data_IF_427662590684
#
_entry.id   IF_427662590684
#
_cell.length_a   1.000
_cell.length_b   1.000
_cell.length_c   1.000
_cell.angle_alpha   90.00
_cell.angle_beta   90.00
_cell.angle_gamma   90.00
#
_symmetry.space_group_name_H-M   'P 1'
#
loop_
_entity.id
_entity.type
_entity.pdbx_description
1 polymer ?
#
# COMPACT_ATOMS: atom_id res chain seq x y z
N UNK A 1 -19.74 -44.55 -15.88
CA UNK A 1 -20.37 -43.28 -15.06
C UNK A 1 -19.60 -43.80 -13.94
N UNK A 2 -18.31 -43.80 -13.45
CA UNK A 2 -17.38 -43.78 -12.07
C UNK A 2 -16.96 -42.49 -12.30
N UNK A 3 -16.49 -41.85 -12.99
CA UNK A 3 -16.33 -40.49 -12.68
C UNK A 3 -16.53 -39.71 -11.83
N UNK A 4 -17.83 -39.99 -11.75
CA UNK A 4 -18.60 -38.91 -10.94
C UNK A 4 -18.07 -38.98 -9.32
N UNK A 5 -17.88 -40.08 -8.95
CA UNK A 5 -17.72 -40.70 -7.55
C UNK A 5 -16.28 -39.86 -7.22
N UNK A 6 -15.46 -39.53 -7.77
CA UNK A 6 -14.20 -38.90 -7.71
C UNK A 6 -14.73 -37.24 -7.72
N UNK A 7 -15.14 -36.65 -8.58
CA UNK A 7 -15.48 -35.37 -8.69
C UNK A 7 -16.07 -35.03 -7.79
N UNK A 8 -17.16 -35.50 -7.38
CA UNK A 8 -17.92 -34.96 -6.40
C UNK A 8 -17.65 -35.51 -4.87
N UNK A 9 -16.63 -35.93 -4.63
CA UNK A 9 -16.05 -35.63 -3.09
C UNK A 9 -14.60 -34.39 -3.32
N UNK A 10 -14.30 -34.49 -4.92
CA UNK A 10 -12.95 -33.45 -5.11
C UNK A 10 -13.69 -32.00 -4.89
N UNK A 11 -14.44 -31.82 -5.62
CA UNK A 11 -15.52 -30.55 -5.64
C UNK A 11 -15.89 -29.80 -4.68
N UNK A 12 -16.55 -30.62 -3.45
CA UNK A 12 -16.65 -30.79 -2.01
C UNK A 12 -15.21 -30.33 -1.10
N UNK A 13 -14.43 -30.66 -1.39
CA UNK A 13 -12.78 -30.24 -0.69
C UNK A 13 -12.35 -29.01 -0.99
N UNK A 14 -12.50 -28.86 -2.47
CA UNK A 14 -12.03 -27.84 -3.40
C UNK A 14 -12.75 -26.07 -2.94
N UNK A 15 -13.95 -26.63 -2.89
CA UNK A 15 -15.44 -25.69 -2.62
C UNK A 15 -15.02 -25.06 -1.09
N UNK A 16 -14.53 -26.10 -0.05
CA UNK A 16 -14.47 -26.22 0.99
C UNK A 16 -13.38 -25.52 1.18
N UNK A 17 -12.07 -25.55 0.61
CA UNK A 17 -10.89 -25.07 0.77
C UNK A 17 -11.19 -23.48 0.49
N UNK A 18 -12.00 -23.05 -0.63
CA UNK A 18 -12.12 -21.51 -1.21
C UNK A 18 -13.03 -20.93 0.25
N UNK A 19 -13.61 -22.07 0.57
CA UNK A 19 -14.82 -21.00 1.51
C UNK A 19 -13.95 -20.82 2.73
N UNK A 20 -13.08 -21.57 3.24
CA UNK A 20 -12.37 -21.52 3.99
C UNK A 20 -11.13 -20.24 3.90
N UNK A 21 -10.86 -20.09 2.67
CA UNK A 21 -10.03 -19.27 2.50
C UNK A 21 -10.34 -17.91 2.68
N UNK A 22 -11.84 -17.57 2.06
CA UNK A 22 -12.48 -16.63 2.21
C UNK A 22 -12.56 -15.71 3.11
N UNK A 23 -13.11 -16.48 4.22
CA UNK A 23 -13.37 -16.14 5.63
C UNK A 23 -11.91 -16.37 6.44
N UNK A 24 -10.65 -16.85 5.50
CA UNK A 24 -9.39 -16.22 6.85
C UNK A 24 -8.91 -15.32 5.91
N UNK A 25 -9.40 -14.72 4.27
CA UNK A 25 -8.68 -13.35 3.92
C UNK A 25 -9.94 -11.86 4.91
N UNK A 26 -10.69 -12.55 4.72
CA UNK A 26 -12.13 -11.58 5.81
C UNK A 26 -11.27 -11.17 6.91
N UNK A 27 -10.81 -12.31 7.73
CA UNK A 27 -10.26 -11.52 9.29
C UNK A 27 -9.21 -11.28 9.15
N UNK A 28 -8.23 -11.27 8.02
CA UNK A 28 -7.23 -10.82 8.05
C UNK A 28 -6.75 -9.30 7.80
N UNK A 29 -7.89 -8.89 7.41
CA UNK A 29 -8.14 -7.25 6.71
C UNK A 29 -7.57 -6.72 5.87
N UNK A 30 -7.01 -7.87 5.00
CA UNK A 30 -6.52 -7.48 3.35
C UNK A 30 -7.59 -6.81 2.52
N UNK A 31 -8.57 -6.15 3.10
CA UNK A 31 -9.29 -4.88 2.46
C UNK A 31 -9.16 -3.55 3.11
N UNK A 32 -8.77 -3.31 4.11
CA UNK A 32 -8.34 -2.32 4.66
C UNK A 32 -7.24 -1.52 4.25
N UNK A 33 -5.73 -2.24 3.61
CA UNK A 33 -5.02 -1.39 2.61
C UNK A 33 -5.36 -1.15 0.98
N UNK A 34 -6.62 -1.41 0.97
CA UNK A 34 -6.93 -0.97 -0.43
C UNK A 34 -7.35 0.59 -0.32
N UNK A 35 -7.40 1.49 0.50
CA UNK A 35 -6.98 2.61 0.48
C UNK A 35 -5.95 3.96 0.52
N UNK A 36 -5.18 3.01 0.89
CA UNK A 36 -3.54 3.62 0.92
C UNK A 36 -2.90 4.32 -0.28
N UNK A 37 -2.81 3.87 -1.36
CA UNK A 37 -2.79 4.59 -2.76
C UNK A 37 -3.40 5.92 -3.44
N UNK A 38 -4.59 5.85 -3.52
CA UNK A 38 -5.54 6.58 -4.14
C UNK A 38 -5.71 8.34 -3.40
N UNK A 39 -5.80 7.94 -1.85
CA UNK A 39 -5.61 9.57 -1.58
C UNK A 39 -4.20 10.49 -1.74
N UNK A 40 -2.80 9.69 -1.75
CA UNK A 40 -1.97 10.22 -1.59
C UNK A 40 -1.41 11.20 -2.89
N UNK A 41 -2.37 10.75 -4.41
CA UNK A 41 -2.12 11.28 -5.67
C UNK A 41 -3.12 12.57 -6.24
N UNK A 42 -4.19 12.31 -5.18
CA UNK A 42 -5.03 13.95 -4.86
C UNK A 42 -4.35 14.99 -4.03
N UNK A 43 -3.80 14.74 -2.76
CA UNK A 43 -3.38 15.89 -2.12
C UNK A 43 -1.56 15.80 -1.75
N UNK A 44 -1.43 15.07 -2.79
CA UNK A 44 0.59 15.67 -2.52
C UNK A 44 1.14 16.46 -3.38
N UNK A 45 0.38 17.52 -3.74
CA UNK A 45 0.48 18.77 -4.53
C UNK A 45 0.70 20.00 -3.71
N UNK A 46 0.49 20.18 -2.33
CA UNK A 46 0.77 21.02 -1.45
C UNK A 46 1.95 20.82 -0.57
N UNK A 47 2.96 19.71 -0.75
CA UNK A 47 3.66 19.41 0.19
C UNK A 47 5.02 19.74 -0.75
N UNK A 48 5.85 20.76 -0.50
CA UNK A 48 7.35 21.20 -1.45
C UNK A 48 8.23 20.05 -1.16
N UNK A 49 8.46 19.03 -2.30
CA UNK A 49 9.52 18.34 -2.53
C UNK A 49 10.63 18.18 -1.63
N UNK A 50 11.22 17.50 -0.73
CA UNK A 50 11.91 17.42 0.06
C UNK A 50 13.52 18.06 -0.21
N UNK A 51 14.12 18.19 -1.39
CA UNK A 51 14.61 18.79 -2.15
C UNK A 51 14.73 20.20 -1.82
N UNK A 52 13.66 20.93 -1.55
CA UNK A 52 13.41 22.74 -1.63
C UNK A 52 14.16 22.88 -0.32
N UNK A 53 13.78 22.07 0.48
CA UNK A 53 14.08 22.32 2.03
C UNK A 53 16.02 22.76 2.33
N UNK A 54 17.00 22.06 1.51
CA UNK A 54 18.13 21.65 1.63
C UNK A 54 18.94 23.08 0.89
N UNK A 55 17.86 23.55 -0.22
CA UNK A 55 18.30 24.50 -0.80
C UNK A 55 18.40 25.80 0.13
N UNK A 56 17.19 26.27 0.74
CA UNK A 56 16.77 27.67 1.80
C UNK A 56 17.81 27.46 2.62
N UNK A 57 18.42 26.60 3.51
CA UNK A 57 19.44 26.28 4.13
C UNK A 57 20.73 26.51 4.06
N UNK A 58 20.78 25.99 3.01
CA UNK A 58 22.49 26.20 2.29
C UNK A 58 22.58 27.97 1.79
N UNK A 59 21.28 28.36 1.58
CA UNK A 59 21.45 29.98 0.99
C UNK A 59 21.47 30.86 2.38
N UNK A 60 20.98 30.69 3.28
CA UNK A 60 21.06 31.32 4.56
C UNK A 60 22.80 31.35 5.00
N UNK A 61 23.13 30.19 5.37
CA UNK A 61 23.88 29.51 5.95
C UNK A 61 25.33 30.56 4.69
N UNK A 62 25.02 30.46 3.36
CA UNK A 62 25.99 31.33 2.90
C UNK A 62 25.98 33.06 3.37
N UNK A 63 24.65 33.45 2.98
CA UNK A 63 24.57 34.79 3.44
C UNK A 63 25.31 35.72 5.18
N UNK A 64 25.14 34.92 5.95
CA UNK A 64 25.39 35.11 7.29
C UNK A 64 27.15 35.27 7.46
N UNK A 65 28.02 34.49 6.39
CA UNK A 65 29.34 34.00 6.63
C UNK A 65 29.89 35.58 5.95
N UNK A 66 29.52 36.39 4.89
CA UNK A 66 29.71 37.76 4.34
C UNK A 66 29.92 38.80 5.23
N UNK A 67 28.88 38.56 5.71
CA UNK A 67 28.97 40.10 6.71
C UNK A 67 29.98 40.49 7.81
N UNK A 68 30.54 39.14 8.22
CA UNK A 68 31.54 39.05 9.80
C UNK A 68 33.00 39.35 8.64
N UNK A 69 33.32 39.98 7.89
CA UNK A 69 34.48 40.38 6.99
C UNK A 69 34.78 41.53 6.90
#
# INVERSE_FOLDING_TARGET
MSILYLLIPLSLVLFGLAVWAFFWAVRNDQFDDLEGPAYRILFDEDDPPPAARRQDDATAARHGREEDT
#
